data_IF_133796156366
#
_entry.id   IF_133796156366
#
_cell.length_a   1.000
_cell.length_b   1.000
_cell.length_c   1.000
_cell.angle_alpha   90.00
_cell.angle_beta   90.00
_cell.angle_gamma   90.00
#
_symmetry.space_group_name_H-M   'P 1'
#
loop_
_entity.id
_entity.type
_entity.pdbx_description
1 polymer ?
#
# COMPACT_ATOMS: atom_id res chain seq x y z
N UNK A 1 -12.54 -17.17 20.91
CA UNK A 1 -12.77 -16.75 20.72
C UNK A 1 -11.75 -15.97 19.71
N UNK A 2 -12.46 -15.30 19.39
CA UNK A 2 -11.79 -14.83 19.21
C UNK A 2 -12.05 -14.53 18.48
N UNK A 3 -11.73 -14.21 18.48
CA UNK A 3 -11.43 -13.73 17.47
C UNK A 3 -11.54 -12.48 16.99
N UNK A 4 -11.31 -12.25 16.79
CA UNK A 4 -11.01 -11.71 15.51
C UNK A 4 -11.61 -11.38 15.35
N UNK A 5 -11.55 -10.28 15.15
CA UNK A 5 -11.97 -10.09 14.18
C UNK A 5 -11.26 -9.28 13.61
N UNK A 6 -10.14 -9.11 13.66
CA UNK A 6 -9.36 -8.30 12.46
C UNK A 6 -10.36 -8.05 11.03
N UNK A 7 -10.26 -7.33 10.52
CA UNK A 7 -10.50 -7.52 9.31
C UNK A 7 -9.57 -8.33 8.71
N UNK A 8 -9.62 -9.68 7.28
CA UNK A 8 -8.89 -9.42 7.15
C UNK A 8 -7.58 -8.68 5.67
N UNK A 9 -6.50 -9.15 5.76
CA UNK A 9 -5.73 -8.52 5.15
C UNK A 9 -6.68 -8.54 3.19
N UNK A 10 -6.53 -8.03 2.51
CA UNK A 10 -6.23 -8.45 1.05
C UNK A 10 -4.95 -9.35 0.47
N UNK A 11 -5.39 -10.28 -0.35
CA UNK A 11 -4.27 -11.04 -0.97
C UNK A 11 -3.81 -10.11 -1.50
N UNK A 12 -2.16 -10.35 -1.79
CA UNK A 12 -1.16 -9.50 -2.87
C UNK A 12 -1.60 -9.45 -4.02
N UNK A 13 -2.05 -10.00 -4.75
CA UNK A 13 -2.57 -9.97 -5.75
C UNK A 13 -4.00 -9.29 -6.08
N UNK A 14 -4.33 -8.89 -4.94
CA UNK A 14 -5.59 -7.83 -5.25
C UNK A 14 -4.55 -6.19 -5.50
N UNK A 15 -3.90 -6.47 -4.59
CA UNK A 15 -2.65 -5.27 -5.45
C UNK A 15 -1.96 -4.74 -6.06
N UNK A 16 -1.50 -5.92 -6.57
CA UNK A 16 -0.70 -6.30 -7.74
C UNK A 16 -1.66 -5.35 -8.99
N UNK A 17 -2.64 -6.05 -8.69
CA UNK A 17 -3.75 -5.76 -10.39
C UNK A 17 -3.72 -4.58 -10.47
N UNK A 18 -4.22 -3.49 -9.52
CA UNK A 18 -3.98 -2.01 -9.27
C UNK A 18 -2.55 -1.58 -9.77
N UNK A 19 -1.47 -2.24 -9.72
CA UNK A 19 -0.33 -1.94 -10.12
C UNK A 19 0.97 -1.78 -9.19
N UNK A 20 0.65 -2.01 -7.91
CA UNK A 20 1.15 -1.92 -6.85
C UNK A 20 2.54 -3.28 -6.66
N UNK A 21 3.79 -3.17 -6.92
CA UNK A 21 4.99 -3.91 -6.88
C UNK A 21 4.74 -4.79 -5.70
N UNK A 22 4.26 -6.03 -5.73
CA UNK A 22 4.76 -7.37 -4.83
C UNK A 22 5.19 -6.74 -3.21
N UNK A 23 6.88 -6.16 -3.78
CA UNK A 23 7.55 -5.95 -2.66
C UNK A 23 7.08 -4.71 -1.59
N UNK A 24 5.91 -3.75 -2.11
CA UNK A 24 5.25 -2.91 -1.71
C UNK A 24 4.47 -3.12 -1.08
N UNK A 25 3.27 -4.29 -1.44
CA UNK A 25 2.46 -4.79 -0.67
C UNK A 25 2.58 -4.62 0.92
N UNK A 26 3.41 -5.18 1.25
CA UNK A 26 3.25 -5.66 2.66
C UNK A 26 3.50 -4.18 3.44
N UNK A 27 4.59 -2.96 2.85
CA UNK A 27 4.48 -1.50 3.10
C UNK A 27 3.10 -0.95 2.85
N UNK A 28 2.34 -0.85 2.04
CA UNK A 28 1.40 -0.24 1.87
C UNK A 28 0.09 -0.97 3.52
N UNK A 29 0.18 -2.32 3.62
CA UNK A 29 -0.17 -2.89 4.43
C UNK A 29 -0.53 -2.35 5.98
N UNK A 30 1.05 -1.83 5.79
CA UNK A 30 1.66 -1.50 7.14
C UNK A 30 1.57 -0.02 7.47
N UNK A 31 1.22 0.61 6.76
CA UNK A 31 0.88 2.09 6.63
C UNK A 31 -0.83 2.22 7.08
N UNK A 32 -1.55 0.94 7.28
CA UNK A 32 -2.92 0.76 7.70
C UNK A 32 -3.87 0.63 6.26
N UNK A 33 -3.26 0.21 5.28
CA UNK A 33 -4.53 0.05 4.16
C UNK A 33 -4.38 -1.31 3.79
N UNK A 34 -5.14 -2.24 4.45
CA UNK A 34 -4.78 -3.36 4.53
C UNK A 34 -6.03 -4.22 3.89
N UNK A 35 -6.80 -3.24 2.98
CA UNK A 35 -7.76 -3.71 1.68
C UNK A 35 -7.19 -2.90 0.85
N UNK A 36 -7.31 -3.28 -0.64
CA UNK A 36 -7.24 -2.27 -1.40
C UNK A 36 -8.65 -0.80 -1.84
N UNK A 37 -10.00 -1.46 -0.76
CA UNK A 37 -10.68 -0.74 -0.82
C UNK A 37 -10.34 0.26 -0.21
N UNK A 38 -9.28 0.02 1.35
CA UNK A 38 -9.10 1.55 2.00
C UNK A 38 -8.43 2.42 1.00
N UNK A 39 -7.82 2.40 -0.22
CA UNK A 39 -7.07 3.43 -0.75
C UNK A 39 -7.94 4.17 -1.56
N UNK A 40 -9.32 4.05 -1.58
CA UNK A 40 -10.27 4.60 -2.60
C UNK A 40 -10.36 6.06 -1.83
N UNK A 41 -10.16 6.69 -2.15
CA UNK A 41 -10.49 8.20 -1.68
C UNK A 41 -9.36 8.85 -1.27
N UNK A 42 -8.28 8.38 -0.84
CA UNK A 42 -7.27 8.79 -0.20
C UNK A 42 -5.73 9.41 -1.30
N UNK A 43 -5.53 10.52 -0.93
CA UNK A 43 -4.58 11.41 -1.82
C UNK A 43 -3.52 10.95 -2.06
N UNK A 44 -2.82 10.95 -3.48
CA UNK A 44 -2.21 10.31 -4.08
C UNK A 44 -0.49 10.68 -3.31
N UNK A 45 -0.35 12.16 -2.53
CA UNK A 45 0.55 12.51 -1.92
C UNK A 45 0.66 11.89 -1.11
N UNK A 46 -0.22 11.89 0.27
CA UNK A 46 -0.75 11.67 1.24
C UNK A 46 -0.16 9.92 1.05
N UNK A 47 -0.52 8.96 0.52
CA UNK A 47 -0.17 7.51 0.22
C UNK A 47 1.19 7.77 -0.16
N UNK A 48 1.79 8.39 -0.84
CA UNK A 48 3.37 8.10 -1.45
C UNK A 48 4.02 8.58 0.14
N UNK A 49 3.62 9.63 0.39
CA UNK A 49 4.56 10.41 1.55
C UNK A 49 4.50 8.98 2.82
N UNK A 50 3.34 8.26 3.25
CA UNK A 50 2.98 7.23 4.17
C UNK A 50 3.93 5.99 3.96
N UNK A 51 3.90 5.80 2.69
CA UNK A 51 5.02 4.97 2.21
C UNK A 51 6.25 4.90 2.37
N UNK A 52 6.84 6.09 1.99
CA UNK A 52 8.68 6.83 2.25
C UNK A 52 8.57 6.82 3.43
N UNK A 53 7.72 6.63 4.70
CA UNK A 53 7.74 7.06 6.29
C UNK A 53 7.79 5.23 6.06
N UNK A 54 7.15 4.82 5.74
CA UNK A 54 7.22 3.09 6.06
C UNK A 54 8.92 2.42 5.98
N UNK A 55 8.91 2.78 4.66
CA UNK A 55 10.30 2.64 4.38
C UNK A 55 11.24 3.19 5.29
N UNK A 56 11.25 4.35 5.74
CA UNK A 56 12.58 5.20 6.30
C UNK A 56 12.34 4.05 7.64
N UNK A 57 11.16 4.01 7.97
CA UNK A 57 11.13 3.35 9.04
C UNK A 57 12.13 1.82 9.51
N UNK A 58 11.73 1.24 8.46
CA UNK A 58 11.92 -0.16 8.54
C UNK A 58 13.12 0.14 6.96
N UNK A 59 13.89 0.83 7.07
CA UNK A 59 14.85 0.50 6.07
C UNK A 59 15.93 -0.66 6.23
N UNK A 60 16.37 -1.26 7.14
CA UNK A 60 16.63 -2.22 7.30
C UNK A 60 16.79 -3.27 6.58
N UNK A 61 15.35 -3.46 6.00
CA UNK A 61 14.64 -4.46 5.21
C UNK A 61 14.09 -3.90 4.14
N UNK A 62 13.86 -2.63 3.72
CA UNK A 62 13.00 -2.12 2.71
C UNK A 62 14.28 -1.29 2.19
N UNK A 63 15.67 -1.15 2.27
CA UNK A 63 16.79 -0.47 1.60
C UNK A 63 16.78 -0.77 0.54
N UNK A 64 16.33 -1.62 -0.59
CA UNK A 64 16.67 -2.27 -1.69
C UNK A 64 15.42 -1.20 -2.31
N UNK A 65 14.29 -1.34 -2.08
CA UNK A 65 13.46 -1.53 -2.53
C UNK A 65 13.49 -0.09 -3.17
N UNK A 66 12.93 -0.07 -4.58
CA UNK A 66 12.46 1.20 -5.46
C UNK A 66 11.27 2.12 -4.64
N UNK A 67 11.91 3.46 -4.94
CA UNK A 67 10.57 4.41 -4.14
C UNK A 67 9.39 4.30 -5.75
N UNK A 68 8.42 4.06 -5.53
CA UNK A 68 7.40 4.38 -6.79
C UNK A 68 7.41 6.03 -6.89
N UNK A 69 7.07 6.11 -8.30
CA UNK A 69 6.77 7.56 -8.41
C UNK A 69 5.37 8.16 -7.64
N UNK A 70 5.21 9.12 -7.48
CA UNK A 70 4.23 9.87 -6.89
C UNK A 70 2.96 9.54 -7.99
N UNK A 71 3.25 9.77 -9.40
CA UNK A 71 2.13 9.23 -10.57
C UNK A 71 2.05 8.13 -10.50
N UNK A 72 3.28 6.59 -9.87
CA UNK A 72 2.41 5.74 -9.68
C UNK A 72 1.54 5.16 -9.04
N UNK A 73 1.87 5.76 -7.72
CA UNK A 73 0.72 6.07 -6.43
C UNK A 73 -0.78 6.29 -7.06
N UNK A 74 -0.88 7.63 -7.48
CA UNK A 74 -1.51 7.73 -8.08
C UNK A 74 -2.54 7.14 -8.98
N UNK A 75 -1.86 6.37 -9.81
CA UNK A 75 -2.45 5.61 -10.83
C UNK A 75 -3.08 4.21 -10.14
N UNK A 76 -2.55 3.57 -9.01
CA UNK A 76 -2.88 2.60 -8.02
C UNK A 76 -4.84 3.06 -7.70
N UNK A 77 -4.45 4.44 -7.03
CA UNK A 77 -6.14 4.98 -6.23
C UNK A 77 -6.68 5.23 -7.59
N UNK A 78 -6.44 5.62 -9.00
CA UNK A 78 -7.26 5.95 -9.98
C UNK A 78 -7.93 4.90 -10.68
N UNK A 79 -7.24 3.40 -10.31
CA UNK A 79 -7.88 2.18 -11.02
C UNK A 79 -9.10 1.43 -9.93
N UNK A 80 -8.52 1.97 -8.84
CA UNK A 80 -9.69 1.63 -8.02
C UNK A 80 -10.66 1.88 -7.92
N UNK A 81 -11.06 3.53 -8.67
CA UNK A 81 -12.12 4.43 -8.93
C UNK A 81 -13.10 4.01 -9.79
N UNK A 82 -11.96 3.24 -11.06
CA UNK A 82 -12.59 3.11 -12.40
C UNK A 82 -13.94 1.93 -12.46
#
# INVERSE_FOLDING_TARGET
MKPEKVAPKDKAEKYMAIGVPEEWVPVVQKAGYNTVESLKGVKPGKLFQELLDIKKKYRDYLSDLQNPSQQDVAAWIEKLEA
#
